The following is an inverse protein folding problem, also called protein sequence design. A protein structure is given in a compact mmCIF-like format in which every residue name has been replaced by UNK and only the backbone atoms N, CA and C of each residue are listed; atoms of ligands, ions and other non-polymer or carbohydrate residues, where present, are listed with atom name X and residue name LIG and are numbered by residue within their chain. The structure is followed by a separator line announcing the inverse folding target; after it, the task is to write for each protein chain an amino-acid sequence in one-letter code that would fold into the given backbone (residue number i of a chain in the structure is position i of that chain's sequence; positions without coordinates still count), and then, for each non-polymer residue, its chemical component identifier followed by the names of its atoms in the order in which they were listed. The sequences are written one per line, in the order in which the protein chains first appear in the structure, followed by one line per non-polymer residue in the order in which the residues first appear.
data_IF_609788210642
#
_entry.id   IF_609788210642
#
_cell.length_a   1.000
_cell.length_b   1.000
_cell.length_c   1.000
_cell.angle_alpha   90.00
_cell.angle_beta   90.00
_cell.angle_gamma   90.00
#
_symmetry.space_group_name_H-M   'P 1'
#
loop_
_entity.id
_entity.type
_entity.pdbx_description
1 polymer ?
#
# COMPACT_ATOMS: atom_id res chain seq x y z
N UNK A 1 21.31 0.45 9.13
CA UNK A 1 21.32 -1.66 9.30
C UNK A 1 19.55 -0.90 8.92
N UNK A 2 18.46 -0.63 10.24
CA UNK A 2 17.35 -0.21 9.95
C UNK A 2 16.64 0.37 8.31
N UNK A 3 17.57 1.16 7.48
CA UNK A 3 16.96 1.80 6.62
C UNK A 3 17.35 0.89 5.06
N UNK A 4 17.94 -0.21 5.28
CA UNK A 4 18.24 -0.96 4.35
C UNK A 4 16.99 -2.05 4.14
N UNK A 5 16.26 -2.43 5.53
CA UNK A 5 15.39 -3.40 5.48
C UNK A 5 13.86 -3.31 4.53
N UNK A 6 13.95 -1.75 4.37
CA UNK A 6 12.70 -1.22 4.13
C UNK A 6 12.41 -1.78 2.45
N UNK A 7 14.29 -1.28 1.78
CA UNK A 7 14.18 -1.69 0.59
C UNK A 7 13.77 -3.11 -0.13
N UNK A 8 14.47 -4.08 0.67
CA UNK A 8 13.99 -5.65 0.47
C UNK A 8 12.40 -5.99 0.21
N UNK A 9 12.10 -5.29 1.09
CA UNK A 9 10.58 -5.61 1.07
C UNK A 9 9.66 -4.58 0.93
N UNK A 10 9.69 -3.02 0.58
CA UNK A 10 9.03 -2.59 0.05
C UNK A 10 8.49 -3.13 -1.50
N UNK A 11 7.11 -2.58 -1.87
CA UNK A 11 6.13 -2.51 -2.66
C UNK A 11 7.17 -2.93 -4.02
N UNK A 12 8.11 -2.08 -4.26
CA UNK A 12 9.14 -2.28 -5.29
C UNK A 12 9.81 -3.48 -5.39
N UNK A 13 10.02 -4.27 -3.95
CA UNK A 13 10.81 -5.29 -4.29
C UNK A 13 10.11 -6.54 -4.40
N UNK A 14 9.31 -6.78 -3.11
CA UNK A 14 8.44 -7.46 -3.23
C UNK A 14 7.20 -8.04 -4.54
N UNK A 15 7.32 -6.89 -5.88
CA UNK A 15 6.87 -7.06 -6.54
C UNK A 15 8.03 -8.02 -7.87
N UNK A 16 9.58 -7.41 -7.39
CA UNK A 16 10.02 -7.73 -8.27
C UNK A 16 10.60 -9.15 -7.95
N UNK A 17 10.53 -9.51 -6.68
CA UNK A 17 10.74 -11.68 -6.70
C UNK A 17 9.26 -12.08 -6.98
N UNK A 18 8.06 -11.43 -6.86
CA UNK A 18 7.29 -12.22 -7.70
C UNK A 18 7.19 -12.48 -8.93
N UNK A 19 7.70 -10.97 -9.63
CA UNK A 19 7.87 -11.29 -11.06
C UNK A 19 8.77 -12.31 -11.23
N UNK A 20 10.13 -12.70 -10.68
CA UNK A 20 10.69 -13.39 -10.54
C UNK A 20 10.52 -14.83 -10.80
N UNK A 21 9.73 -14.93 -9.79
CA UNK A 21 8.51 -16.59 -9.58
C UNK A 21 8.23 -16.65 -10.68
N UNK A 22 7.19 -15.24 -11.20
CA UNK A 22 5.86 -15.46 -12.47
C UNK A 22 6.89 -15.96 -13.49
N UNK A 23 8.08 -15.30 -13.92
CA UNK A 23 8.81 -15.22 -14.94
C UNK A 23 9.21 -16.76 -15.10
N UNK A 24 9.42 -17.67 -14.14
CA UNK A 24 10.26 -18.67 -14.67
C UNK A 24 9.18 -19.75 -14.24
N UNK A 25 8.03 -19.40 -13.88
CA UNK A 25 6.86 -20.43 -13.29
C UNK A 25 5.93 -21.17 -14.92
N UNK A 26 6.72 -21.10 -15.99
CA UNK A 26 6.22 -21.74 -17.17
C UNK A 26 7.46 -22.30 -17.57
N UNK A 27 8.69 -22.27 -17.39
CA UNK A 27 10.01 -22.96 -17.95
C UNK A 27 9.97 -24.39 -17.34
N UNK A 28 10.80 -24.73 -17.99
CA UNK A 28 11.44 -26.64 -17.63
C UNK A 28 13.07 -26.67 -17.75
N UNK A 29 13.40 -27.72 -17.00
CA UNK A 29 14.64 -27.72 -17.58
C UNK A 29 15.12 -27.26 -19.08
N UNK A 30 16.15 -27.15 -19.07
CA UNK A 30 16.28 -26.51 -20.50
C UNK A 30 17.35 -27.80 -21.23
N UNK A 31 16.84 -28.43 -21.46
CA UNK A 31 16.81 -30.02 -22.03
C UNK A 31 16.15 -31.08 -22.28
N UNK A 32 16.07 -32.06 -23.63
CA UNK A 32 15.59 -33.16 -23.33
C UNK A 32 14.00 -33.58 -23.09
N UNK A 33 13.82 -34.80 -22.88
CA UNK A 33 12.26 -35.49 -22.89
C UNK A 33 11.94 -35.10 -21.49
N UNK A 34 10.57 -34.25 -21.21
CA UNK A 34 10.28 -33.82 -20.03
C UNK A 34 9.87 -34.99 -18.88
N UNK A 35 9.75 -36.15 -19.56
CA UNK A 35 9.33 -37.49 -18.81
C UNK A 35 10.64 -37.77 -18.32
N UNK A 36 11.60 -37.52 -18.71
CA UNK A 36 12.67 -38.18 -17.99
C UNK A 36 13.49 -37.44 -16.88
N UNK A 37 13.26 -36.04 -17.42
CA UNK A 37 13.57 -35.33 -16.54
C UNK A 37 13.00 -35.00 -15.07
N UNK A 38 11.40 -34.99 -15.67
CA UNK A 38 10.82 -34.87 -14.17
C UNK A 38 11.24 -36.37 -13.14
N UNK A 39 10.88 -38.07 -13.78
CA UNK A 39 11.93 -38.45 -12.96
C UNK A 39 12.74 -38.73 -12.52
N UNK A 40 13.59 -37.83 -12.80
CA UNK A 40 15.52 -37.73 -12.48
C UNK A 40 15.71 -36.76 -11.24
N UNK A 41 15.24 -35.85 -12.12
CA UNK A 41 15.88 -34.64 -11.61
C UNK A 41 14.28 -33.44 -10.88
N UNK A 42 13.47 -34.11 -10.43
CA UNK A 42 12.37 -33.77 -9.96
C UNK A 42 11.51 -32.65 -10.59
N UNK A 43 10.72 -31.89 -9.78
CA UNK A 43 10.12 -30.62 -10.34
C UNK A 43 10.99 -29.24 -10.51
N UNK A 44 10.74 -28.89 -12.01
CA UNK A 44 11.83 -27.50 -12.11
C UNK A 44 10.63 -26.64 -11.21
N UNK A 45 9.78 -26.60 -10.48
CA UNK A 45 9.11 -25.76 -9.74
C UNK A 45 9.85 -25.26 -8.82
N UNK A 46 10.55 -26.47 -7.66
CA UNK A 46 11.23 -26.25 -7.16
C UNK A 46 12.68 -26.68 -6.89
N UNK A 47 13.39 -26.87 -8.03
CA UNK A 47 14.52 -27.31 -8.52
C UNK A 47 15.88 -26.20 -7.57
N UNK A 48 16.77 -26.37 -7.54
CA UNK A 48 17.65 -25.27 -7.45
C UNK A 48 18.37 -24.39 -8.83
N UNK A 49 18.07 -25.00 -9.94
CA UNK A 49 18.07 -24.42 -11.29
C UNK A 49 17.19 -23.54 -10.99
N UNK A 50 16.19 -23.13 -10.92
CA UNK A 50 15.07 -22.55 -11.19
C UNK A 50 15.74 -21.34 -9.68
N UNK A 51 15.86 -21.70 -8.39
CA UNK A 51 16.15 -20.33 -7.69
C UNK A 51 17.07 -19.91 -7.92
N UNK A 52 18.14 -20.53 -8.23
CA UNK A 52 19.93 -19.96 -8.99
C UNK A 52 18.94 -18.45 -10.11
N UNK A 53 18.56 -18.92 -11.27
CA UNK A 53 17.79 -18.29 -12.52
C UNK A 53 17.11 -17.30 -11.43
N UNK A 54 16.01 -17.10 -10.58
CA UNK A 54 15.66 -16.19 -9.79
C UNK A 54 16.47 -15.02 -9.52
N UNK A 55 17.57 -15.74 -8.53
CA UNK A 55 18.24 -14.98 -7.58
C UNK A 55 19.33 -13.63 -8.58
N UNK A 56 19.89 -14.47 -9.68
CA UNK A 56 20.68 -13.96 -10.23
C UNK A 56 20.07 -12.76 -11.26
N UNK A 57 18.63 -12.73 -11.57
CA UNK A 57 17.93 -11.79 -12.51
C UNK A 57 17.46 -10.74 -11.17
N UNK A 58 17.14 -10.93 -10.03
CA UNK A 58 16.30 -10.33 -8.97
C UNK A 58 16.95 -9.11 -8.94
N UNK A 59 18.31 -8.68 -8.34
CA UNK A 59 18.52 -7.13 -8.04
C UNK A 59 18.70 -6.39 -9.55
N UNK A 60 18.77 -7.77 -10.72
CA UNK A 60 19.28 -7.10 -12.21
C UNK A 60 18.73 -5.66 -12.65
N UNK A 61 17.64 -5.54 -11.99
CA UNK A 61 16.38 -4.95 -12.49
C UNK A 61 16.11 -3.69 -11.70
N UNK A 62 16.48 -3.55 -10.81
CA UNK A 62 16.63 -2.80 -9.11
C UNK A 62 17.43 -1.62 -10.26
N UNK A 63 16.81 -0.19 -10.52
CA UNK A 63 17.05 0.69 -11.51
C UNK A 63 18.33 1.68 -9.85
N UNK A 64 17.43 1.77 -8.83
CA UNK A 64 18.03 3.01 -7.64
C UNK A 64 18.53 1.77 -6.48
N UNK A 65 19.62 1.24 -6.05
CA UNK A 65 19.79 1.20 -4.99
C UNK A 65 20.18 -0.70 -5.00
N UNK A 66 20.87 -0.78 -6.12
CA UNK A 66 21.45 -2.17 -6.70
C UNK A 66 21.99 -3.05 -5.99
N UNK A 67 23.54 -2.24 -5.37
CA UNK A 67 24.60 -2.88 -4.33
C UNK A 67 24.10 -3.11 -3.56
N UNK A 68 23.03 -2.49 -2.69
CA UNK A 68 22.33 -2.61 -1.42
C UNK A 68 21.26 -4.35 -1.97
N UNK A 69 20.44 -4.15 -3.09
CA UNK A 69 20.08 -5.29 -3.39
C UNK A 69 20.75 -6.79 -3.23
N UNK A 70 22.35 -6.46 -3.96
CA UNK A 70 22.95 -7.78 -3.63
C UNK A 70 23.59 -8.05 -2.48
N UNK A 71 23.71 -6.60 -2.04
CA UNK A 71 24.17 -6.91 -0.44
C UNK A 71 23.21 -7.52 0.59
N UNK A 72 21.89 -7.50 0.42
CA UNK A 72 20.74 -7.83 1.19
C UNK A 72 20.40 -9.62 0.82
N UNK A 73 20.50 -9.90 -0.72
CA UNK A 73 20.37 -10.99 -1.22
C UNK A 73 21.59 -11.67 -0.65
N UNK A 74 22.88 -11.62 -0.14
CA UNK A 74 23.87 -12.11 -0.11
C UNK A 74 23.33 -12.59 1.79
N UNK A 75 22.88 -11.47 2.45
CA UNK A 75 22.91 -11.38 4.15
C UNK A 75 21.05 -12.94 4.13
N UNK A 76 20.65 -12.90 3.47
CA UNK A 76 19.39 -13.55 3.83
C UNK A 76 19.55 -14.65 2.80
N UNK A 77 20.27 -14.99 1.92
CA UNK A 77 20.25 -16.43 1.32
C UNK A 77 20.43 -17.67 2.02
N UNK A 78 20.69 -17.87 2.67
CA UNK A 78 20.62 -18.89 3.65
C UNK A 78 18.90 -19.22 3.85
N UNK A 79 18.37 -18.42 4.04
CA UNK A 79 17.00 -18.11 4.54
C UNK A 79 15.83 -18.29 3.65
N UNK A 80 16.11 -17.39 2.53
CA UNK A 80 15.85 -18.25 1.06
C UNK A 80 16.11 -19.00 0.59
N UNK A 81 16.88 -19.99 0.67
CA UNK A 81 17.34 -21.22 0.44
C UNK A 81 16.54 -22.16 1.34
N UNK A 82 16.64 -22.13 2.71
CA UNK A 82 16.07 -22.92 3.59
C UNK A 82 14.32 -22.57 3.18
N UNK A 83 13.47 -21.49 3.02
CA UNK A 83 12.43 -21.64 2.93
C UNK A 83 11.63 -21.88 0.89
N UNK A 84 13.09 -21.98 0.01
CA UNK A 84 12.58 -22.61 -1.36
C UNK A 84 12.91 -23.72 -1.17
N UNK A 85 13.56 -24.62 -1.07
CA UNK A 85 13.76 -25.82 -0.41
C UNK A 85 12.64 -26.91 0.64
N UNK A 86 12.34 -26.25 1.84
CA UNK A 86 11.61 -26.91 3.20
C UNK A 86 10.49 -26.33 3.31
N UNK A 87 10.03 -24.87 2.61
CA UNK A 87 8.64 -24.12 3.42
C UNK A 87 7.35 -23.79 1.93
N UNK A 88 8.01 -24.02 1.21
CA UNK A 88 6.98 -23.79 0.17
C UNK A 88 5.66 -24.49 0.16
N UNK A 89 5.58 -25.56 0.46
CA UNK A 89 4.49 -26.26 0.82
C UNK A 89 3.54 -25.68 2.22
N UNK A 90 4.50 -25.57 3.18
CA UNK A 90 3.67 -25.25 4.64
C UNK A 90 3.70 -23.49 4.60
N UNK A 91 4.53 -22.89 4.50
CA UNK A 91 4.20 -21.16 4.65
C UNK A 91 4.56 -20.49 2.75
N UNK A 92 3.67 -20.69 2.25
CA UNK A 92 3.98 -19.97 0.85
C UNK A 92 3.92 -19.00 0.64
N UNK A 93 3.55 -18.51 1.48
CA UNK A 93 3.37 -16.70 1.47
C UNK A 93 5.26 -15.97 1.71
N UNK A 94 6.32 -15.91 1.17
CA UNK A 94 7.29 -15.95 1.32
C UNK A 94 7.94 -14.46 2.29
N UNK A 95 6.84 -13.44 2.07
CA UNK A 95 6.70 -12.47 2.35
C UNK A 95 6.22 -12.39 3.99
N UNK A 96 5.26 -13.04 4.24
CA UNK A 96 4.60 -13.18 5.65
C UNK A 96 5.78 -14.55 6.40
N UNK A 97 6.55 -15.55 5.58
CA UNK A 97 7.54 -16.04 6.48
C UNK A 97 9.01 -15.60 6.30
N UNK A 98 9.32 -14.73 5.63
CA UNK A 98 10.56 -13.79 5.75
C UNK A 98 10.35 -12.61 6.77
N UNK A 99 9.99 -11.77 5.88
CA UNK A 99 9.72 -10.06 6.39
C UNK A 99 8.89 -9.86 8.01
N UNK A 100 7.80 -11.12 8.21
CA UNK A 100 7.15 -11.02 9.39
C UNK A 100 7.50 -12.10 10.18
N UNK A 101 7.31 -13.38 10.26
CA UNK A 101 8.13 -14.26 10.92
C UNK A 101 9.40 -14.43 11.24
N UNK A 102 10.47 -14.42 10.43
CA UNK A 102 11.51 -14.74 10.70
C UNK A 102 12.51 -13.81 11.27
N UNK A 103 12.35 -12.32 9.92
CA UNK A 103 13.00 -11.14 10.65
C UNK A 103 12.54 -10.31 11.30
N UNK A 104 11.05 -10.66 11.50
CA UNK A 104 10.37 -9.50 12.28
C UNK A 104 10.34 -8.08 12.06
N UNK A 105 10.69 -7.44 10.57
CA UNK A 105 10.87 -6.06 10.34
C UNK A 105 9.64 -5.78 9.57
N UNK A 106 8.78 -6.38 9.31
CA UNK A 106 7.31 -5.99 8.74
C UNK A 106 6.47 -6.72 10.06
N UNK A 107 5.24 -5.84 9.67
CA UNK A 107 4.04 -6.51 9.89
C UNK A 107 3.20 -6.86 9.03
N UNK A 108 2.19 -7.39 9.73
CA UNK A 108 0.78 -7.60 8.84
C UNK A 108 -0.17 -6.84 8.40
N UNK A 109 -0.81 -6.98 6.64
CA UNK A 109 -1.60 -5.72 7.15
C UNK A 109 -2.10 -4.93 7.66
N UNK A 110 -2.74 -3.78 8.01
CA UNK A 110 -3.31 -3.02 9.00
C UNK A 110 -2.94 -3.40 9.94
N UNK A 111 -1.88 -3.55 10.34
CA UNK A 111 -1.03 -3.25 11.78
C UNK A 111 0.53 -2.40 11.43
N UNK A 112 0.44 -2.02 12.61
CA UNK A 112 1.32 -0.71 13.18
C UNK A 112 2.46 -0.93 14.48
N UNK A 113 3.33 0.11 13.89
CA UNK A 113 4.62 -0.20 15.08
C UNK A 113 5.19 -1.57 15.86
N UNK A 114 6.21 -1.28 16.41
CA UNK A 114 6.95 -2.32 17.24
C UNK A 114 6.69 -3.62 16.97
N UNK A 115 5.07 -3.85 17.62
CA UNK A 115 4.52 -4.92 18.31
C UNK A 115 3.38 -5.38 17.68
N UNK A 116 3.68 -4.82 15.77
CA UNK A 116 2.93 -4.96 14.78
C UNK A 116 0.78 -4.50 15.37
N UNK A 117 0.64 -3.45 16.52
CA UNK A 117 -0.70 -3.44 16.68
C UNK A 117 -1.83 -2.77 15.77
N UNK A 118 -3.16 -3.66 15.92
CA UNK A 118 -4.16 -3.30 14.59
C UNK A 118 -4.25 -2.39 15.04
N UNK A 119 -4.87 -1.57 13.15
CA UNK A 119 -5.18 -0.34 13.16
C UNK A 119 -6.18 0.35 13.85
N UNK A 120 -6.69 1.53 13.76
CA UNK A 120 -7.94 1.65 14.72
C UNK A 120 -9.24 1.49 13.39
N UNK A 121 -10.13 0.62 13.85
CA UNK A 121 -11.06 -0.19 12.84
C UNK A 121 -11.11 -1.38 12.07
N UNK A 122 -9.80 -2.34 12.59
CA UNK A 122 -9.48 -3.67 12.00
C UNK A 122 -10.68 -3.98 12.58
N UNK A 123 -10.74 -5.14 11.55
CA UNK A 123 -10.33 -5.93 10.45
C UNK A 123 -10.79 -4.81 9.29
N UNK A 124 -12.07 -4.60 9.36
CA UNK A 124 -13.25 -4.44 8.22
C UNK A 124 -13.76 -2.18 8.57
N UNK A 125 -13.39 -2.06 9.05
CA UNK A 125 -13.29 -0.71 9.21
C UNK A 125 -12.10 0.26 9.29
N UNK A 126 -11.18 -0.06 9.03
CA UNK A 126 -9.97 0.92 8.84
C UNK A 126 -10.10 2.01 8.42
N UNK A 127 -10.03 3.27 9.73
CA UNK A 127 -10.11 4.42 9.14
C UNK A 127 -11.42 5.16 9.05
N UNK A 128 -12.51 4.54 9.14
CA UNK A 128 -13.97 4.41 8.71
C UNK A 128 -14.17 4.21 7.40
N UNK A 129 -12.82 3.68 6.59
CA UNK A 129 -13.01 3.33 4.90
C UNK A 129 -12.52 4.87 4.33
N UNK A 130 -12.00 6.06 5.25
CA UNK A 130 -12.31 7.33 4.45
C UNK A 130 -10.52 7.60 4.77
N UNK A 131 -9.61 7.11 4.75
CA UNK A 131 -8.31 7.45 5.42
C UNK A 131 -7.24 5.92 4.89
N UNK A 132 -5.83 6.35 5.72
CA UNK A 132 -5.31 5.19 5.51
C UNK A 132 -4.14 5.36 7.24
N UNK A 133 -4.32 4.18 7.35
CA UNK A 133 -3.61 4.04 8.90
C UNK A 133 -1.70 4.22 8.68
N UNK A 134 -1.62 5.27 9.07
CA UNK A 134 0.17 5.58 9.27
C UNK A 134 0.81 4.45 10.27
N UNK A 135 1.96 3.83 9.24
CA UNK A 135 2.63 2.79 9.73
C UNK A 135 2.25 1.51 8.92
N UNK A 136 1.27 1.14 8.57
CA UNK A 136 -0.08 -0.07 8.03
C UNK A 136 1.03 -0.61 7.35
N UNK A 137 1.80 -2.27 7.58
CA UNK A 137 2.49 -3.27 7.09
C UNK A 137 3.99 -2.78 7.66
N UNK A 138 3.74 -1.88 8.70
CA UNK A 138 5.38 -1.63 9.02
C UNK A 138 5.98 -1.82 10.55
N UNK A 139 6.86 -1.96 10.91
CA UNK A 139 7.20 -2.01 12.36
C UNK A 139 7.61 -0.75 12.59
N UNK A 140 6.82 0.24 12.31
CA UNK A 140 7.21 1.83 12.66
C UNK A 140 5.58 2.46 12.35
N UNK A 141 5.49 3.87 12.79
CA UNK A 141 4.39 4.35 12.60
C UNK A 141 3.49 4.68 14.20
N UNK A 142 2.88 4.83 13.99
CA UNK A 142 1.51 5.48 15.25
C UNK A 142 0.52 5.58 15.10
N UNK A 143 -0.08 4.55 14.04
CA UNK A 143 -1.47 3.94 13.97
C UNK A 143 -2.37 5.52 13.84
N UNK A 144 -1.93 6.55 13.90
CA UNK A 144 -3.00 7.42 13.18
C UNK A 144 -3.30 7.38 11.61
N UNK A 145 -4.90 8.02 11.74
CA UNK A 145 -5.03 7.92 10.62
C UNK A 145 -5.13 9.26 9.57
N UNK A 146 -4.89 9.12 8.47
CA UNK A 146 -4.75 10.13 7.65
C UNK A 146 -5.81 9.89 6.53
N UNK A 147 -6.49 10.81 6.95
CA UNK A 147 -7.62 11.01 6.32
C UNK A 147 -7.57 11.49 4.52
N UNK A 148 -8.71 10.54 3.50
CA UNK A 148 -8.71 11.34 2.22
C UNK A 148 -9.54 12.63 2.30
N UNK A 149 -9.05 13.07 0.99
CA UNK A 149 -9.72 14.32 0.91
C UNK A 149 -11.18 14.22 1.06
N UNK A 150 -11.58 15.28 2.11
CA UNK A 150 -13.06 15.74 2.49
C UNK A 150 -13.28 14.69 3.47
N UNK A 151 -12.89 13.81 3.90
CA UNK A 151 -13.02 13.59 5.27
C UNK A 151 -11.83 13.73 6.54
N UNK A 152 -12.34 14.07 7.56
CA UNK A 152 -11.28 14.53 8.73
C UNK A 152 -11.76 14.24 10.19
N UNK A 153 -11.29 14.30 11.33
CA UNK A 153 -11.44 13.54 12.72
C UNK A 153 -10.21 12.84 12.50
N UNK A 154 -9.69 12.40 14.11
CA UNK A 154 -8.87 10.65 14.50
C UNK A 154 -8.64 9.77 13.58
N UNK A 155 -9.94 9.48 13.19
CA UNK A 155 -10.62 7.94 12.78
C UNK A 155 -11.19 8.49 11.28
N UNK A 156 -10.85 9.50 10.71
CA UNK A 156 -11.86 10.02 9.72
C UNK A 156 -13.41 9.65 9.31
N UNK A 157 -14.06 10.10 10.48
CA UNK A 157 -15.35 9.43 10.90
C UNK A 157 -16.23 10.85 10.80
N UNK A 158 -16.17 11.91 10.02
CA UNK A 158 -16.34 13.18 9.78
C UNK A 158 -16.07 13.95 8.75
N UNK A 159 -16.75 14.55 7.85
CA UNK A 159 -15.99 15.57 6.96
C UNK A 159 -15.47 16.77 7.54
N UNK A 160 -14.57 16.75 6.65
CA UNK A 160 -13.81 18.21 6.42
C UNK A 160 -13.80 19.51 6.53
N UNK A 161 -13.81 20.60 7.21
CA UNK A 161 -14.88 21.78 7.40
C UNK A 161 -15.06 22.10 6.26
N UNK A 162 -14.48 21.66 5.10
CA UNK A 162 -14.88 23.01 3.83
C UNK A 162 -15.74 21.46 2.89
N UNK A 163 -16.50 20.74 3.69
CA UNK A 163 -17.22 19.87 3.23
C UNK A 163 -18.33 19.22 4.10
N UNK A 164 -19.19 18.90 3.40
CA UNK A 164 -20.77 18.22 3.77
C UNK A 164 -21.56 16.85 4.27
N UNK A 165 -21.87 16.20 4.83
CA UNK A 165 -22.74 15.18 4.19
C UNK A 165 -23.65 15.21 3.27
N UNK A 166 -23.12 14.64 1.91
CA UNK A 166 -24.01 14.46 0.65
C UNK A 166 -24.81 13.42 1.18
N UNK A 167 -23.95 12.45 1.02
CA UNK A 167 -25.08 10.85 1.51
C UNK A 167 -24.99 10.37 2.51
N UNK A 168 -26.22 9.49 3.37
CA UNK A 168 -25.41 8.91 4.60
C UNK A 168 -26.09 7.32 4.30
N UNK A 169 -25.59 6.25 4.71
CA UNK A 169 -26.54 4.76 5.17
C UNK A 169 -25.99 4.42 6.12
N UNK A 170 -26.27 2.90 7.02
CA UNK A 170 -25.96 2.24 8.26
C UNK A 170 -24.72 2.17 7.76
N UNK A 171 -24.09 2.25 6.45
CA UNK A 171 -22.67 1.40 6.34
C UNK A 171 -21.37 2.14 5.96
N UNK A 172 -22.09 3.71 4.82
CA UNK A 172 -20.92 4.37 4.57
C UNK A 172 -21.55 5.93 5.13
N UNK A 173 -20.94 6.94 4.98
CA UNK A 173 -21.17 8.37 4.59
C UNK A 173 -20.12 9.01 3.72
N UNK A 174 -20.86 10.01 2.52
CA UNK A 174 -19.95 10.16 1.38
C UNK A 174 -19.86 12.36 1.61
N UNK A 175 -18.67 12.39 1.94
CA UNK A 175 -18.36 13.84 1.75
C UNK A 175 -18.22 14.71 0.78
N UNK A 176 -18.96 15.75 0.27
CA UNK A 176 -19.28 16.37 -0.43
C UNK A 176 -18.82 17.88 -0.59
N UNK A 177 -17.95 18.75 -1.42
CA UNK A 177 -17.43 19.90 -0.96
C UNK A 177 -18.19 21.21 -1.06
N UNK A 178 -18.52 21.88 -0.24
CA UNK A 178 -18.96 23.10 0.24
C UNK A 178 -19.02 23.95 -1.04
N UNK A 179 -20.32 24.60 -1.58
CA UNK A 179 -20.24 25.53 -2.12
C UNK A 179 -19.46 26.63 -2.45
N UNK A 180 -18.46 27.47 -3.08
CA UNK A 180 -17.32 28.32 -3.38
C UNK A 180 -17.77 29.67 -2.28
N UNK A 181 -19.10 29.51 -2.56
CA UNK A 181 -19.27 30.97 -1.55
C UNK A 181 -19.64 31.09 -0.47
N UNK A 182 -19.26 29.52 0.11
CA UNK A 182 -19.50 29.08 1.85
C UNK A 182 -18.24 30.07 2.57
N UNK A 183 -18.01 30.39 3.46
CA UNK A 183 -17.29 30.82 4.14
C UNK A 183 -16.81 30.04 5.62
N UNK A 184 -16.63 29.01 5.55
CA UNK A 184 -16.18 28.18 6.60
C UNK A 184 -17.39 26.74 6.15
N UNK A 185 -17.49 25.82 7.28
CA UNK A 185 -18.85 24.66 7.45
C UNK A 185 -19.74 25.16 6.27
N UNK A 186 -20.39 23.98 5.68
CA UNK A 186 -21.99 24.29 4.85
C UNK A 186 -22.56 22.92 5.88
N UNK A 187 -23.47 22.73 5.46
CA UNK A 187 -24.80 21.65 5.75
C UNK A 187 -24.88 20.73 4.64
N UNK A 188 -25.17 21.53 3.57
CA UNK A 188 -25.92 21.14 2.10
C UNK A 188 -25.27 21.61 1.02
N UNK A 189 -26.03 20.83 -0.32
CA UNK A 189 -25.42 21.93 -1.57
C UNK A 189 -25.88 23.64 -1.95
N UNK A 190 -25.55 23.84 -2.63
CA UNK A 190 -25.13 25.31 -2.75
C UNK A 190 -24.57 26.31 -2.09
N UNK A 191 -25.10 27.65 -2.40
CA UNK A 191 -25.19 28.90 -1.84
C UNK A 191 -25.63 28.80 -0.23
N UNK A 192 -26.90 28.48 0.09
CA UNK A 192 -27.50 28.53 0.50
C UNK A 192 -27.51 27.51 2.15
N UNK A 193 -26.27 26.66 1.70
CA UNK A 193 -25.99 25.26 2.69
C UNK A 193 -24.85 25.96 3.37
N UNK A 194 -24.59 27.59 3.28
CA UNK A 194 -24.09 28.00 4.77
C UNK A 194 -24.50 29.04 5.55
N UNK A 195 -24.17 28.46 6.94
CA UNK A 195 -24.69 29.74 8.30
C UNK A 195 -24.31 31.12 8.27
N UNK A 196 -22.75 31.34 7.54
CA UNK A 196 -21.99 32.54 6.91
C UNK A 196 -21.83 32.76 5.71
N UNK A 197 -22.74 33.79 5.15
CA UNK A 197 -22.47 34.50 4.10
C UNK A 197 -21.43 35.42 3.87
N UNK A 198 -20.42 34.66 2.98
CA UNK A 198 -19.08 35.77 2.60
C UNK A 198 -19.89 36.74 1.36
N UNK A 199 -20.34 38.18 2.05
CA UNK A 199 -20.45 39.09 1.35
C UNK A 199 -19.79 39.53 0.42
N UNK A 200 -18.93 39.68 0.21
CA UNK A 200 -17.52 40.53 -0.42
C UNK A 200 -16.99 40.12 -1.29
N UNK A 201 -17.43 38.42 -1.88
CA UNK A 201 -17.27 37.23 -3.04
C UNK A 201 -18.57 37.80 -4.41
N UNK A 202 -19.44 38.14 -3.59
CA UNK A 202 -20.60 38.62 -5.03
C UNK A 202 -20.14 40.56 -5.44
N UNK A 203 -19.89 40.75 -4.53
CA UNK A 203 -19.51 42.30 -5.48
C UNK A 203 -18.93 42.60 -6.15
N UNK A 204 -17.85 41.53 -6.68
CA UNK A 204 -16.47 41.42 -7.39
C UNK A 204 -17.31 41.33 -9.66
N UNK A 205 -18.03 40.30 -8.89
CA UNK A 205 -19.49 40.10 -10.30
C UNK A 205 -19.99 40.76 -10.52
N UNK A 206 -20.40 41.63 -9.66
CA UNK A 206 -21.39 42.89 -9.81
C UNK A 206 -20.96 43.90 -10.47
N UNK A 207 -19.66 44.37 -10.35
CA UNK A 207 -18.64 45.56 -10.14
C UNK A 207 -18.54 45.84 -11.64
N UNK A 208 -18.31 44.16 -12.40
CA UNK A 208 -17.92 44.17 -13.73
C UNK A 208 -19.18 44.33 -14.77
N UNK A 209 -20.57 44.08 -13.96
CA UNK A 209 -21.26 44.35 -15.11
C UNK A 209 -21.89 45.76 -15.13
N UNK A 210 -21.46 46.48 -14.41
CA UNK A 210 -22.21 48.33 -14.04
C UNK A 210 -20.87 48.85 -15.23
N UNK A 211 -20.02 48.43 -15.44
CA UNK A 211 -19.41 49.46 -16.34
C UNK A 211 -19.34 49.39 -17.92
N UNK A 212 -20.12 48.63 -18.25
CA UNK A 212 -20.34 48.62 -19.91
C UNK A 212 -22.05 49.18 -20.53
N UNK A 213 -22.59 49.72 -19.61
CA UNK A 213 -23.54 50.83 -19.71
C UNK A 213 -23.72 51.82 -19.85
N UNK A 214 -22.99 53.13 -19.73
CA UNK A 214 -22.83 53.97 -19.94
C UNK A 214 -21.55 54.54 -21.67
#
# INVERSE_FOLDING_TARGET
MIVNFKVFFNNSYSLTETIGLERTSKFKFEGGDAAWEEEKLGSYATSEIRFVEIQEKLCSEVLDGKEQCYNLLEEYDESLEHWWFKKQNEEPDLYKYLCINTFKVCCPNMHFGKNCTPCPGYPDNICHKNGKCKGSGTRKGDGTCHCDKGYGGDYCSKCADSYYVSYQDDNKFLCSECHHSCDGPCTKAGPAGTSTFNFISNIKIDLYSFFFRL
#
